data_IF_348281505513
#
_entry.id   IF_348281505513
#
_cell.length_a   1.000
_cell.length_b   1.000
_cell.length_c   1.000
_cell.angle_alpha   90.00
_cell.angle_beta   90.00
_cell.angle_gamma   90.00
#
_symmetry.space_group_name_H-M   'P 1'
#
loop_
_entity.id
_entity.type
_entity.pdbx_description
1 polymer ?
#
# COMPACT_ATOMS: atom_id res chain seq x y z
N UNK A 1 -3.44 -11.45 -5.30
CA UNK A 1 -3.41 -10.40 -3.86
C UNK A 1 -2.07 -10.33 -3.90
N UNK A 2 -1.62 -11.66 -3.08
CA UNK A 2 -0.15 -12.49 -2.95
C UNK A 2 0.70 -12.36 -3.87
N UNK A 3 0.23 -12.61 -4.93
CA UNK A 3 1.32 -12.79 -6.18
C UNK A 3 2.22 -11.40 -6.82
N UNK A 4 0.98 -10.57 -6.42
CA UNK A 4 0.96 -8.61 -6.72
C UNK A 4 1.72 -8.35 -5.74
N UNK A 5 1.99 -8.19 -4.19
CA UNK A 5 2.08 -8.00 -3.40
C UNK A 5 1.38 -6.83 -3.54
N UNK A 6 -0.28 -6.98 -3.15
CA UNK A 6 -1.37 -5.77 -4.42
C UNK A 6 -0.99 -4.41 -2.52
N UNK A 7 -1.30 -3.33 -3.22
CA UNK A 7 -1.68 -2.27 -2.41
C UNK A 7 -2.85 -1.04 -2.89
N UNK A 8 -3.62 -1.02 -1.94
CA UNK A 8 -4.81 -0.54 -2.34
C UNK A 8 -4.49 1.18 -1.56
N UNK A 9 -5.65 2.25 -1.68
CA UNK A 9 -5.45 3.48 -1.49
C UNK A 9 -5.32 3.67 -0.28
N UNK A 10 -5.19 2.69 0.87
CA UNK A 10 -5.31 2.87 2.39
C UNK A 10 -3.45 2.24 2.45
N UNK A 11 -2.85 1.96 1.36
CA UNK A 11 -1.57 2.23 1.78
C UNK A 11 -0.20 2.63 2.17
N UNK A 12 -0.75 3.87 2.40
CA UNK A 12 -0.08 5.20 2.83
C UNK A 12 0.03 4.79 4.29
N UNK A 13 -1.05 4.31 4.91
CA UNK A 13 -0.84 4.23 6.59
C UNK A 13 -0.91 2.74 7.06
N UNK A 14 -1.68 1.69 5.80
CA UNK A 14 -1.94 0.61 5.79
C UNK A 14 -0.68 -0.49 5.74
N UNK A 15 0.11 -0.18 4.97
CA UNK A 15 1.29 -0.81 3.94
C UNK A 15 0.50 -1.39 2.91
N UNK A 16 1.24 -2.65 2.52
CA UNK A 16 1.54 -3.62 1.39
C UNK A 16 0.88 -4.82 1.79
N UNK A 17 0.31 -6.12 1.00
CA UNK A 17 -0.58 -7.65 1.41
C UNK A 17 1.00 -7.80 2.16
N UNK A 18 2.44 -7.73 1.81
CA UNK A 18 3.17 -8.49 2.42
C UNK A 18 3.32 -8.20 4.31
N UNK A 19 2.74 -7.35 4.07
CA UNK A 19 3.14 -6.45 5.70
C UNK A 19 2.24 -7.11 6.38
N UNK A 20 1.34 -8.17 6.39
CA UNK A 20 0.41 -8.80 6.82
C UNK A 20 0.03 -10.01 6.51
N UNK A 21 1.02 -10.81 5.77
CA UNK A 21 1.17 -12.52 5.24
C UNK A 21 2.27 -12.77 6.91
N UNK A 22 1.64 -13.64 7.12
CA UNK A 22 2.21 -14.27 8.15
C UNK A 22 2.61 -16.00 7.91
N UNK A 23 2.04 -16.40 7.09
CA UNK A 23 1.94 -17.83 6.78
C UNK A 23 1.41 -18.16 5.08
N UNK A 24 1.94 -18.91 4.25
CA UNK A 24 1.64 -19.21 3.01
C UNK A 24 1.77 -20.89 2.88
N UNK A 25 0.99 -21.26 2.30
CA UNK A 25 0.88 -23.27 1.55
C UNK A 25 1.26 -22.99 0.12
N UNK A 26 2.16 -23.38 -0.22
CA UNK A 26 2.34 -23.53 -1.60
C UNK A 26 3.29 -24.38 -2.09
N UNK A 27 2.32 -24.87 -3.51
CA UNK A 27 2.38 -26.33 -4.18
C UNK A 27 3.72 -25.58 -5.42
N UNK A 28 4.69 -26.31 -5.32
CA UNK A 28 5.73 -26.27 -6.09
C UNK A 28 5.56 -26.92 -7.43
N UNK A 29 6.51 -26.60 -8.37
CA UNK A 29 6.04 -26.74 -9.65
C UNK A 29 6.85 -28.56 -9.72
N UNK A 30 7.17 -29.11 -9.16
CA UNK A 30 7.16 -30.71 -8.76
C UNK A 30 6.17 -31.12 -8.36
N UNK A 31 5.24 -30.77 -7.53
CA UNK A 31 4.21 -30.88 -7.24
C UNK A 31 4.11 -30.81 -5.50
N UNK A 32 5.43 -30.70 -4.91
CA UNK A 32 5.27 -30.80 -4.15
C UNK A 32 5.01 -29.87 -3.26
N UNK A 33 4.35 -30.01 -1.64
CA UNK A 33 3.79 -28.82 -0.57
C UNK A 33 4.89 -28.12 -0.07
N UNK A 34 5.28 -26.68 0.03
CA UNK A 34 5.88 -26.06 1.28
C UNK A 34 5.27 -24.78 1.66
N UNK A 35 5.32 -25.19 3.14
CA UNK A 35 4.40 -24.54 4.10
C UNK A 35 5.96 -23.15 4.27
N UNK A 36 5.36 -22.03 3.98
CA UNK A 36 6.42 -20.71 4.12
C UNK A 36 5.82 -19.95 4.58
N UNK A 37 6.74 -19.56 5.97
CA UNK A 37 6.48 -18.24 7.33
C UNK A 37 8.42 -17.94 7.20
N UNK A 38 8.51 -17.14 8.14
CA UNK A 38 10.11 -17.00 8.45
C UNK A 38 10.44 -17.92 9.13
N UNK A 39 11.69 -18.49 8.51
CA UNK A 39 12.43 -19.47 9.62
C UNK A 39 13.61 -19.16 9.96
N UNK A 40 14.03 -19.28 10.94
CA UNK A 40 15.33 -19.05 11.84
C UNK A 40 16.12 -19.92 11.50
N UNK A 41 17.31 -19.56 10.75
CA UNK A 41 18.67 -19.89 9.95
C UNK A 41 19.49 -20.94 11.04
N UNK A 42 19.15 -20.57 12.46
CA UNK A 42 20.03 -21.34 13.15
C UNK A 42 18.60 -22.87 13.86
N UNK A 43 19.45 -23.97 13.75
CA UNK A 43 18.89 -25.29 13.95
C UNK A 43 18.03 -25.80 12.71
N UNK A 44 17.07 -27.21 12.99
CA UNK A 44 17.27 -28.17 12.52
C UNK A 44 16.48 -27.82 11.00
N UNK A 45 15.01 -26.86 11.52
CA UNK A 45 14.20 -26.61 10.28
C UNK A 45 14.62 -25.83 9.14
N UNK A 46 15.26 -25.03 9.08
CA UNK A 46 16.23 -24.48 7.90
C UNK A 46 17.03 -25.52 7.33
N UNK A 47 17.38 -26.83 7.59
CA UNK A 47 18.13 -27.38 6.91
C UNK A 47 17.08 -28.54 6.38
N UNK A 48 16.14 -29.06 7.24
CA UNK A 48 14.88 -29.80 7.34
C UNK A 48 14.30 -28.92 5.49
N UNK A 49 14.24 -27.80 6.03
CA UNK A 49 13.58 -26.79 4.23
C UNK A 49 14.30 -27.37 2.92
N UNK A 50 15.67 -26.63 3.29
CA UNK A 50 16.66 -27.13 2.37
C UNK A 50 16.97 -28.36 1.89
N UNK A 51 16.70 -29.56 2.72
CA UNK A 51 16.99 -30.77 1.95
C UNK A 51 15.33 -31.41 1.26
N UNK A 52 14.31 -30.58 1.27
CA UNK A 52 13.19 -31.07 0.57
C UNK A 52 13.44 -29.74 -1.01
N UNK A 53 13.72 -28.96 -0.06
CA UNK A 53 13.94 -27.37 -1.71
C UNK A 53 15.15 -26.92 -1.63
N UNK A 54 16.38 -27.84 -2.06
CA UNK A 54 17.81 -27.20 -2.23
C UNK A 54 18.18 -25.78 -3.03
N UNK A 55 17.16 -25.58 -3.93
CA UNK A 55 17.33 -24.52 -4.26
C UNK A 55 17.02 -23.00 -3.71
N UNK A 56 16.70 -23.01 -2.23
CA UNK A 56 16.47 -21.99 -1.23
C UNK A 56 18.29 -21.75 -0.71
N UNK A 57 18.50 -22.88 -0.35
CA UNK A 57 20.01 -22.55 -0.20
C UNK A 57 20.67 -21.60 -1.38
N UNK A 58 20.56 -21.69 -2.31
CA UNK A 58 21.04 -21.23 -3.75
C UNK A 58 20.31 -19.53 -3.44
N UNK A 59 19.44 -19.57 -3.18
CA UNK A 59 18.42 -18.30 -3.04
C UNK A 59 19.56 -17.59 -1.75
N UNK A 60 19.53 -18.35 -0.67
CA UNK A 60 19.83 -17.17 0.40
C UNK A 60 21.45 -17.33 0.47
N UNK A 61 21.99 -18.15 -0.25
CA UNK A 61 23.38 -17.68 -0.52
C UNK A 61 23.74 -16.57 -1.93
N UNK A 62 23.11 -16.74 -2.36
CA UNK A 62 22.94 -15.68 -3.45
C UNK A 62 22.62 -14.36 -3.07
N UNK A 63 21.39 -14.20 -2.20
CA UNK A 63 21.57 -12.73 -1.70
C UNK A 63 22.41 -12.03 -0.57
N UNK A 64 23.31 -13.56 0.31
CA UNK A 64 24.48 -12.89 0.96
C UNK A 64 25.37 -12.23 -0.06
N UNK A 65 25.69 -12.99 -1.03
CA UNK A 65 26.81 -12.48 -1.71
C UNK A 65 26.64 -11.59 -2.75
N UNK A 66 25.33 -10.46 -2.60
CA UNK A 66 25.19 -9.96 -3.39
C UNK A 66 24.29 -8.75 -2.70
N UNK A 67 24.66 -8.82 -1.20
CA UNK A 67 23.92 -7.89 -0.28
C UNK A 67 24.09 -6.52 -0.85
N UNK A 68 25.22 -5.86 -0.76
CA UNK A 68 25.89 -4.62 -0.68
C UNK A 68 25.14 -3.94 -1.98
N UNK A 69 25.49 -5.03 -2.91
CA UNK A 69 25.01 -4.07 -5.05
C UNK A 69 22.99 -4.25 -4.49
N UNK A 70 22.82 -5.49 -3.85
CA UNK A 70 21.37 -5.42 -3.72
C UNK A 70 20.40 -4.04 -2.49
N UNK A 71 21.14 -3.93 -1.72
CA UNK A 71 20.84 -3.12 -0.41
C UNK A 71 21.09 -1.82 -1.09
N UNK A 72 22.58 -1.43 -2.18
CA UNK A 72 23.11 -0.32 -2.62
C UNK A 72 21.59 0.23 -3.42
N UNK A 73 20.84 -0.35 -3.96
CA UNK A 73 20.01 -0.22 -5.02
C UNK A 73 18.45 -0.17 -4.71
N UNK A 74 18.34 0.10 -3.39
CA UNK A 74 16.84 0.47 -2.56
C UNK A 74 16.59 1.18 -3.24
N UNK A 75 15.82 1.68 -3.49
CA UNK A 75 15.08 3.10 -3.88
C UNK A 75 14.04 3.51 -2.06
N UNK A 76 14.70 5.04 -2.04
CA UNK A 76 13.70 5.43 -0.71
C UNK A 76 12.35 5.61 -0.82
N UNK A 77 11.48 4.65 -1.45
CA UNK A 77 10.02 4.42 -1.29
C UNK A 77 9.62 3.53 0.01
N UNK A 78 8.59 3.89 -0.14
CA UNK A 78 7.55 3.06 1.09
C UNK A 78 6.81 2.01 0.36
N UNK A 79 6.39 2.01 -1.08
CA UNK A 79 5.50 0.82 -1.66
C UNK A 79 6.94 0.35 -2.91
N UNK A 80 6.71 -0.83 -2.63
CA UNK A 80 7.09 -2.01 -3.30
C UNK A 80 6.27 -3.48 -4.17
N UNK A 81 5.88 -2.89 -5.29
CA UNK A 81 4.68 -3.50 -6.15
C UNK A 81 5.36 -4.46 -7.19
N UNK A 82 6.66 -4.10 -7.33
CA UNK A 82 7.20 -5.22 -8.56
C UNK A 82 7.96 -5.94 -8.43
N UNK A 83 8.14 -7.21 -8.92
CA UNK A 83 8.91 -8.60 -8.61
C UNK A 83 9.20 -8.83 -7.38
N UNK A 84 9.97 -9.11 -7.20
CA UNK A 84 10.95 -10.17 -5.77
C UNK A 84 11.49 -8.44 -4.74
N UNK A 85 11.22 -8.40 -3.84
CA UNK A 85 11.87 -7.06 -3.20
C UNK A 85 12.99 -8.03 -2.40
N UNK A 86 14.03 -8.19 -3.25
CA UNK A 86 15.66 -8.46 -2.44
C UNK A 86 16.11 -8.01 -1.16
N UNK A 87 15.81 -6.63 -1.60
CA UNK A 87 16.64 -5.44 -0.27
C UNK A 87 16.16 -5.98 0.93
N UNK A 88 14.76 -5.96 0.82
CA UNK A 88 13.76 -6.35 2.18
C UNK A 88 13.94 -7.89 2.89
N UNK A 89 14.35 -8.91 1.68
CA UNK A 89 14.61 -10.11 2.41
C UNK A 89 16.18 -10.24 2.65
N UNK A 90 16.92 -9.47 2.22
CA UNK A 90 18.06 -9.27 2.06
C UNK A 90 18.34 -8.34 3.62
N UNK A 91 17.26 -7.61 4.51
CA UNK A 91 17.82 -7.00 5.67
C UNK A 91 17.03 -7.91 6.45
N UNK A 92 15.91 -8.93 6.38
CA UNK A 92 15.54 -9.27 7.54
C UNK A 92 16.29 -11.31 7.72
N UNK A 93 17.50 -11.53 6.68
CA UNK A 93 17.99 -11.82 6.52
C UNK A 93 19.53 -11.99 7.38
N UNK A 94 19.70 -10.83 7.66
CA UNK A 94 20.64 -9.89 8.59
C UNK A 94 20.41 -10.57 10.09
N UNK A 95 18.67 -10.36 10.23
CA UNK A 95 18.55 -11.15 11.59
C UNK A 95 18.60 -12.36 12.13
N UNK A 96 19.05 -13.73 11.18
CA UNK A 96 19.40 -14.80 11.26
C UNK A 96 17.97 -15.67 11.15
N UNK A 97 17.20 -15.01 10.10
CA UNK A 97 16.07 -15.49 9.53
C UNK A 97 15.65 -15.45 8.22
N UNK A 98 15.71 -16.52 7.50
CA UNK A 98 14.77 -16.43 5.86
C UNK A 98 13.88 -16.49 5.94
N UNK A 99 13.17 -14.87 5.19
CA UNK A 99 11.36 -14.67 5.22
C UNK A 99 10.92 -15.64 4.27
N UNK A 100 10.74 -16.62 4.61
CA UNK A 100 10.49 -17.51 3.73
C UNK A 100 8.86 -17.46 2.59
N UNK A 101 8.50 -16.44 3.67
CA UNK A 101 6.93 -16.36 3.01
C UNK A 101 7.12 -14.99 2.21
N UNK A 102 7.66 -13.96 2.59
CA UNK A 102 8.21 -12.58 1.51
C UNK A 102 8.75 -12.90 -0.07
N UNK A 103 9.74 -14.00 0.02
CA UNK A 103 9.94 -14.35 -0.99
C UNK A 103 8.89 -14.70 -2.18
N UNK A 104 7.64 -15.62 -1.46
CA UNK A 104 7.04 -15.71 -2.48
C UNK A 104 5.57 -14.38 -2.85
N UNK A 105 5.30 -13.32 -1.92
CA UNK A 105 4.73 -12.50 -2.58
C UNK A 105 5.65 -11.79 -3.16
N UNK A 106 4.52 -11.43 -4.27
CA UNK A 106 5.53 -10.33 -4.91
C UNK A 106 6.07 -11.37 -6.67
N UNK A 107 5.73 -12.59 -6.52
CA UNK A 107 6.48 -13.54 -7.40
C UNK A 107 5.59 -14.10 -8.57
N UNK A 108 4.41 -13.24 -8.71
CA UNK A 108 3.78 -13.73 -9.54
C UNK A 108 3.42 -15.09 -10.17
N UNK A 109 3.39 -15.80 -9.26
CA UNK A 109 3.22 -17.62 -9.64
C UNK A 109 4.76 -17.98 -10.58
N UNK A 110 5.65 -17.41 -10.45
CA UNK A 110 6.98 -18.09 -11.05
C UNK A 110 7.55 -19.01 -10.25
N UNK A 111 6.87 -18.77 -9.01
CA UNK A 111 8.22 -19.84 -7.95
C UNK A 111 6.87 -21.35 -7.34
N UNK A 112 5.52 -20.70 -7.54
CA UNK A 112 4.69 -21.61 -7.13
C UNK A 112 3.11 -20.97 -6.64
N UNK A 113 2.03 -21.97 -6.73
CA UNK A 113 0.77 -21.64 -6.72
C UNK A 113 0.70 -21.26 -5.40
N UNK A 114 0.61 -20.70 -4.52
CA UNK A 114 -0.20 -20.25 -3.39
C UNK A 114 -1.94 -20.79 -3.52
N UNK A 115 -1.80 -21.38 -2.25
CA UNK A 115 -3.63 -22.26 -1.87
C UNK A 115 -3.99 -22.41 -0.82
N UNK A 116 -2.89 -21.39 0.14
CA UNK A 116 -3.48 -21.40 1.51
C UNK A 116 -2.99 -19.80 1.90
N UNK A 117 -3.62 -18.90 3.04
CA UNK A 117 -2.26 -17.80 2.86
C UNK A 117 -2.96 -17.35 4.63
N UNK A 118 -2.33 -17.36 5.93
CA UNK A 118 -2.72 -17.13 6.78
C UNK A 118 -2.10 -15.13 6.90
N UNK A 119 -3.15 -14.39 7.54
CA UNK A 119 -2.95 -13.36 6.97
C UNK A 119 -2.85 -12.55 9.03
N UNK A 120 -2.29 -11.72 9.54
CA UNK A 120 -2.40 -10.67 10.56
C UNK A 120 -3.93 -9.97 10.00
N UNK A 121 -4.98 -9.69 10.86
CA UNK A 121 -6.17 -8.73 10.76
C UNK A 121 -5.58 -7.34 11.65
N UNK A 122 -6.74 -6.37 10.99
CA UNK A 122 -6.74 -5.51 11.84
C UNK A 122 -8.07 -4.81 12.30
N UNK A 123 -8.00 -4.28 13.65
CA UNK A 123 -9.58 -3.75 13.88
C UNK A 123 -9.76 -2.79 12.91
N UNK A 124 -11.42 -2.76 12.23
CA UNK A 124 -11.68 -1.64 11.24
C UNK A 124 -12.05 -0.67 12.58
N UNK A 125 -11.23 0.75 11.72
CA UNK A 125 -11.60 2.26 12.73
C UNK A 125 -12.97 2.24 13.23
N UNK A 126 -13.75 2.55 14.32
CA UNK A 126 -14.98 2.95 14.52
C UNK A 126 -15.37 3.74 13.78
N UNK A 127 -14.57 5.22 13.03
CA UNK A 127 -15.06 6.17 12.93
C UNK A 127 -13.89 6.94 11.87
N UNK A 128 -14.62 7.08 10.12
CA UNK A 128 -13.63 7.94 9.31
C UNK A 128 -14.02 9.08 9.18
N UNK A 129 -13.32 9.97 8.51
CA UNK A 129 -13.94 11.15 7.36
C UNK A 129 -13.20 11.38 6.42
N UNK A 130 -13.57 11.66 5.50
CA UNK A 130 -13.51 11.66 4.21
C UNK A 130 -13.66 13.26 3.62
N UNK A 131 -12.73 13.81 3.46
CA UNK A 131 -12.09 15.40 2.90
C UNK A 131 -12.19 15.27 1.43
N UNK A 132 -12.78 16.26 0.76
CA UNK A 132 -12.88 16.21 -0.82
C UNK A 132 -12.32 17.69 -0.90
N UNK A 133 -11.47 18.12 -1.65
CA UNK A 133 -10.76 19.11 -1.84
C UNK A 133 -10.48 19.36 -4.12
N UNK A 134 -11.46 20.24 -4.05
CA UNK A 134 -10.71 20.97 -5.50
C UNK A 134 -9.90 21.77 -5.46
N UNK A 135 -8.85 21.83 -6.50
CA UNK A 135 -7.73 22.58 -6.61
C UNK A 135 -8.32 23.84 -8.27
N UNK A 136 -7.45 24.57 -8.03
CA UNK A 136 -7.68 25.11 -9.23
C UNK A 136 -6.39 25.20 -10.01
N UNK A 137 -5.45 24.46 -9.39
CA UNK A 137 -4.41 24.22 -9.82
C UNK A 137 -3.48 23.05 -9.87
N UNK A 138 -3.39 22.23 -10.85
CA UNK A 138 -2.63 20.93 -10.78
C UNK A 138 -1.17 21.07 -10.04
N UNK A 139 -0.54 22.30 -10.11
CA UNK A 139 0.55 22.45 -9.29
C UNK A 139 0.32 22.17 -7.98
N UNK A 140 -0.58 22.99 -7.33
CA UNK A 140 -0.96 22.67 -5.73
C UNK A 140 -0.97 21.21 -5.26
N UNK A 141 -1.47 20.33 -6.38
CA UNK A 141 -1.91 18.88 -5.52
C UNK A 141 -0.51 18.27 -4.94
N UNK A 142 0.62 18.03 -5.21
CA UNK A 142 2.05 17.99 -4.70
C UNK A 142 2.35 18.37 -3.34
N UNK A 143 2.24 19.92 -3.60
CA UNK A 143 2.78 20.39 -1.51
C UNK A 143 1.26 20.65 -0.58
N UNK A 144 0.09 20.29 -1.49
CA UNK A 144 -1.13 20.08 -0.09
C UNK A 144 -1.22 18.43 0.20
N UNK A 145 -0.61 17.75 -1.08
CA UNK A 145 -0.40 16.38 -0.44
C UNK A 145 0.66 16.18 1.03
N UNK A 146 1.94 16.95 0.51
CA UNK A 146 2.75 17.08 1.36
C UNK A 146 2.78 17.84 3.09
N UNK A 147 1.57 18.96 3.48
CA UNK A 147 1.14 19.29 3.76
C UNK A 147 0.28 18.37 4.55
N UNK A 148 -0.35 17.57 4.43
CA UNK A 148 -1.43 16.70 4.78
C UNK A 148 -0.74 15.24 5.30
N UNK A 149 0.31 14.79 4.24
CA UNK A 149 0.73 13.62 5.03
C UNK A 149 1.20 13.33 6.91
N UNK A 150 1.98 14.20 7.20
CA UNK A 150 2.08 14.46 8.91
C UNK A 150 1.10 14.37 9.58
N UNK A 151 -0.19 15.01 9.40
CA UNK A 151 -1.49 14.59 9.74
C UNK A 151 -1.79 12.99 10.05
N UNK A 152 -1.21 12.11 9.39
CA UNK A 152 -1.82 10.41 9.21
C UNK A 152 -3.06 10.29 8.82
N UNK A 153 -3.00 10.59 7.05
CA UNK A 153 -3.97 10.26 6.58
C UNK A 153 -3.85 8.60 6.41
N UNK A 154 -5.22 7.80 6.41
CA UNK A 154 -5.52 6.92 6.15
C UNK A 154 -5.31 6.11 4.37
N UNK A 155 -5.91 7.56 3.94
CA UNK A 155 -5.90 6.69 2.35
C UNK A 155 -5.68 8.76 2.06
N UNK A 156 -5.22 8.48 0.80
CA UNK A 156 -4.86 10.29 0.01
C UNK A 156 -4.69 9.36 -1.59
N UNK A 157 -5.55 10.20 -2.48
CA UNK A 157 -5.72 9.78 -3.94
C UNK A 157 -6.16 11.30 -4.50
N UNK A 158 -5.05 11.46 -5.17
CA UNK A 158 -5.39 12.52 -6.77
C UNK A 158 -5.76 12.30 -7.29
N UNK A 159 -6.98 13.10 -7.98
CA UNK A 159 -7.03 12.95 -9.27
C UNK A 159 -6.95 14.04 -10.47
N UNK A 160 -6.31 14.15 -11.56
CA UNK A 160 -5.68 15.18 -12.26
C UNK A 160 -6.91 15.87 -13.18
N UNK A 161 -7.01 16.33 -13.87
CA UNK A 161 -8.05 17.49 -14.95
C UNK A 161 -9.04 16.24 -15.72
N UNK A 162 -8.29 15.90 -16.75
CA UNK A 162 -8.00 15.13 -18.05
C UNK A 162 -9.09 13.76 -17.08
N UNK A 163 -8.56 13.33 -16.07
CA UNK A 163 -9.67 12.48 -15.59
C UNK A 163 -10.83 12.57 -15.19
N UNK A 164 -10.55 14.08 -14.10
CA UNK A 164 -12.14 14.63 -14.01
C UNK A 164 -13.08 14.45 -14.57
N UNK A 165 -12.43 14.90 -16.58
CA UNK A 165 -13.12 14.97 -17.52
C UNK A 165 -13.26 13.79 -18.01
N UNK A 166 -12.73 12.91 -17.84
CA UNK A 166 -13.48 11.41 -18.39
C UNK A 166 -14.57 10.99 -17.32
N UNK A 167 -14.74 11.35 -16.07
CA UNK A 167 -15.62 10.92 -15.15
C UNK A 167 -16.94 11.57 -15.42
N UNK A 168 -16.66 13.25 -16.12
CA UNK A 168 -18.03 13.41 -16.21
C UNK A 168 -18.39 14.64 -15.61
N UNK A 169 -17.45 15.88 -15.21
CA UNK A 169 -17.67 16.82 -14.37
C UNK A 169 -19.07 16.91 -13.97
N UNK A 170 -20.25 17.06 -14.60
CA UNK A 170 -21.80 17.54 -14.09
C UNK A 170 -22.01 16.35 -13.18
N UNK A 171 -22.34 15.13 -13.67
CA UNK A 171 -22.94 13.95 -13.05
C UNK A 171 -21.74 13.92 -11.48
N UNK A 172 -20.80 13.44 -11.41
CA UNK A 172 -20.36 14.05 -9.97
C UNK A 172 -20.06 15.65 -9.64
N UNK A 173 -20.79 16.40 -9.79
CA UNK A 173 -20.51 17.73 -9.27
C UNK A 173 -19.40 18.16 -8.87
N UNK A 174 -18.61 18.36 -10.04
CA UNK A 174 -17.13 18.42 -10.64
C UNK A 174 -17.24 19.83 -10.56
N UNK A 175 -16.36 21.32 -10.12
CA UNK A 175 -16.74 22.34 -10.63
C UNK A 175 -16.05 22.02 -11.95
N UNK A 176 -16.54 23.12 -12.95
CA UNK A 176 -15.60 23.09 -14.03
C UNK A 176 -14.24 23.66 -14.08
N UNK A 177 -13.55 24.59 -13.35
CA UNK A 177 -12.80 24.99 -13.03
C UNK A 177 -11.50 23.85 -12.62
N UNK A 178 -12.06 23.07 -12.05
CA UNK A 178 -11.10 22.24 -10.86
C UNK A 178 -10.03 21.69 -12.01
N UNK A 179 -9.00 21.92 -11.82
CA UNK A 179 -7.68 21.48 -12.30
C UNK A 179 -7.01 19.87 -11.77
N UNK A 180 -7.48 19.80 -10.23
CA UNK A 180 -7.29 18.65 -9.49
C UNK A 180 -8.54 18.66 -8.34
N UNK A 181 -8.98 16.98 -8.01
CA UNK A 181 -9.07 16.76 -7.23
C UNK A 181 -8.28 15.77 -5.86
N UNK A 182 -8.82 15.74 -4.79
CA UNK A 182 -8.25 15.52 -3.81
C UNK A 182 -9.13 14.76 -2.49
N UNK A 183 -8.78 13.36 -2.65
CA UNK A 183 -9.80 12.54 -1.68
C UNK A 183 -8.72 11.91 -0.73
N UNK A 184 -9.00 12.76 0.79
CA UNK A 184 -7.88 12.07 2.18
C UNK A 184 -9.17 11.62 3.24
N UNK A 185 -8.82 10.62 3.56
CA UNK A 185 -9.60 9.64 4.74
C UNK A 185 -8.54 10.01 5.65
N UNK A 186 -9.20 10.09 7.23
CA UNK A 186 -8.62 9.85 8.53
C UNK A 186 -9.94 9.28 9.39
N UNK A 187 -9.01 8.29 10.17
CA UNK A 187 -9.54 7.03 10.91
C UNK A 187 -9.03 6.88 12.24
N UNK A 188 -8.37 8.00 13.12
CA UNK A 188 -7.96 7.99 14.42
C UNK A 188 -7.94 9.41 15.01
N UNK A 189 -8.48 9.65 16.12
CA UNK A 189 -8.12 10.70 16.98
C UNK A 189 -9.27 11.47 17.11
N UNK A 190 -9.15 12.56 17.64
CA UNK A 190 -10.69 13.68 17.26
C UNK A 190 -10.74 14.28 15.36
N UNK A 191 -11.52 13.79 14.89
CA UNK A 191 -12.02 14.11 13.47
C UNK A 191 -12.29 15.05 13.23
N UNK A 192 -13.26 15.50 14.51
CA UNK A 192 -13.56 17.16 14.23
C UNK A 192 -12.83 18.15 14.23
N UNK A 193 -12.03 17.84 15.13
CA UNK A 193 -10.57 18.92 15.70
C UNK A 193 -10.26 19.08 14.65
N UNK A 194 -9.38 17.92 14.01
CA UNK A 194 -8.12 17.84 12.47
C UNK A 194 -9.08 18.32 11.70
N UNK A 195 -10.24 18.35 11.35
CA UNK A 195 -10.71 19.23 10.04
C UNK A 195 -11.19 20.38 10.00
N UNK A 196 -11.28 20.80 11.38
CA UNK A 196 -11.15 22.23 11.72
C UNK A 196 -10.32 22.85 11.65
N UNK A 197 -8.67 22.22 11.95
CA UNK A 197 -7.82 22.50 11.89
C UNK A 197 -7.05 22.73 10.57
N UNK A 198 -7.48 21.71 9.43
CA UNK A 198 -7.02 21.46 8.23
C UNK A 198 -7.96 22.95 7.65
N UNK A 199 -8.94 23.00 7.38
CA UNK A 199 -9.84 24.23 7.10
C UNK A 199 -9.01 25.23 7.53
N UNK A 200 -8.61 25.04 8.76
CA UNK A 200 -7.93 26.73 9.36
C UNK A 200 -6.29 27.05 8.77
N UNK A 201 -5.50 25.96 8.55
CA UNK A 201 -4.33 26.06 8.61
C UNK A 201 -3.77 25.40 7.13
N UNK A 202 -4.64 24.29 6.44
CA UNK A 202 -3.51 24.18 5.27
C UNK A 202 -4.64 24.32 4.44
N UNK A 203 -5.83 24.13 4.08
CA UNK A 203 -6.89 24.90 2.78
C UNK A 203 -6.47 26.07 2.13
N UNK A 204 -7.13 26.96 3.02
CA UNK A 204 -6.41 28.49 2.85
C UNK A 204 -4.87 28.62 2.34
N UNK A 205 -4.13 27.85 2.37
CA UNK A 205 -2.85 28.17 1.66
C UNK A 205 -2.65 27.77 -0.30
N UNK A 206 -3.93 27.13 -0.37
CA UNK A 206 -4.45 26.57 -1.83
C UNK A 206 -5.66 27.07 -2.46
N UNK A 207 -5.48 27.35 -3.92
CA UNK A 207 -6.75 27.79 -3.94
C UNK A 207 -7.71 26.80 -4.60
N UNK A 208 -8.49 26.40 -3.69
CA UNK A 208 -9.84 26.08 -3.90
C UNK A 208 -10.76 26.53 -4.81
N UNK A 209 -11.10 25.60 -5.62
CA UNK A 209 -12.22 25.81 -6.32
C UNK A 209 -14.23 26.17 -5.50
N UNK A 210 -13.65 25.12 -4.72
CA UNK A 210 -14.72 25.50 -3.57
C UNK A 210 -14.35 25.17 -1.90
N UNK A 211 -15.10 25.62 -1.01
CA UNK A 211 -14.59 25.30 0.43
C UNK A 211 -14.47 23.75 0.17
N UNK A 212 -13.68 23.47 1.31
CA UNK A 212 -13.12 21.67 1.21
C UNK A 212 -14.59 21.43 1.91
N UNK A 213 -14.91 19.52 1.43
CA UNK A 213 -16.10 18.52 1.87
C UNK A 213 -15.80 17.82 2.76
N UNK A 214 -16.12 17.97 4.14
CA UNK A 214 -15.86 16.74 4.83
C UNK A 214 -17.32 15.75 5.34
N UNK A 215 -16.79 14.75 4.74
CA UNK A 215 -18.45 13.74 4.71
C UNK A 215 -17.91 12.81 6.47
N UNK A 216 -18.39 12.88 7.24
CA UNK A 216 -18.32 11.40 8.59
C UNK A 216 -19.60 10.88 8.21
N UNK A 217 -20.58 11.02 7.42
CA UNK A 217 -21.77 9.53 7.08
C UNK A 217 -20.66 8.75 6.04
N UNK A 218 -21.08 7.84 6.51
CA UNK A 218 -20.90 5.98 5.55
C UNK A 218 -21.41 6.50 3.88
N UNK A 219 -22.63 6.66 3.86
CA UNK A 219 -23.30 6.74 2.66
C UNK A 219 -22.34 7.98 2.13
N UNK A 220 -22.22 9.34 2.51
CA UNK A 220 -21.76 10.36 1.74
C UNK A 220 -19.98 10.09 1.33
N UNK A 221 -19.97 9.28 2.32
CA UNK A 221 -18.15 8.77 1.84
C UNK A 221 -17.95 7.78 0.62
N UNK A 222 -18.72 6.75 0.61
CA UNK A 222 -19.21 5.87 -0.19
C UNK A 222 -19.59 6.47 -1.55
N UNK A 223 -20.26 7.80 -1.45
CA UNK A 223 -20.85 8.58 -2.46
C UNK A 223 -19.55 9.38 -3.07
N UNK A 224 -18.55 9.79 -2.60
CA UNK A 224 -17.54 10.53 -3.18
C UNK A 224 -16.40 9.46 -3.21
N UNK A 225 -16.60 8.42 -2.96
CA UNK A 225 -15.04 7.39 -3.35
C UNK A 225 -15.79 6.75 -4.41
N UNK A 226 -16.87 6.98 -5.15
CA UNK A 226 -17.72 6.18 -6.13
C UNK A 226 -17.45 6.92 -7.34
N UNK A 227 -16.81 8.54 -7.52
CA UNK A 227 -16.25 9.30 -8.13
C UNK A 227 -14.78 7.96 -9.13
N UNK A 228 -13.93 8.07 -8.27
CA UNK A 228 -12.36 7.70 -8.08
C UNK A 228 -12.58 5.83 -8.26
N UNK A 229 -13.59 4.83 -7.92
CA UNK A 229 -14.14 3.64 -8.28
C UNK A 229 -14.85 3.95 -9.76
N UNK A 230 -14.97 5.00 -10.07
CA UNK A 230 -15.41 4.76 -11.36
C UNK A 230 -13.96 5.33 -12.66
N UNK A 231 -13.59 5.80 -12.41
CA UNK A 231 -11.95 5.61 -13.09
C UNK A 231 -11.44 4.73 -13.54
N UNK A 232 -11.28 3.33 -12.64
CA UNK A 232 -10.75 1.84 -13.17
C UNK A 232 -11.85 1.18 -12.54
N UNK A 233 -12.68 0.54 -14.02
CA UNK A 233 -13.89 -0.33 -13.46
C UNK A 233 -13.25 -1.79 -13.14
#
# INVERSE_FOLDING_TARGET
MVGHNASGYQSVKYGQTRDYVLRLRIVLADGSVLEARDVPLHGTEWSDIVSRVPALEAVRRSLEAHREAILGSRRPVKKHSCGYDLAHLAEILDRGVFPLADLFVGSEGTLGIVTEVTLRVLRVPPRTVTLLLFLDAFEDLGPLVRDLLPLGPCAIEGIDGDSLDMLGREAHGIPPQARAMLLVEFDEGDLEALVARIGRTVAPRYRLTRPLEAAFAPDRQAALWKARRSLFP
#
